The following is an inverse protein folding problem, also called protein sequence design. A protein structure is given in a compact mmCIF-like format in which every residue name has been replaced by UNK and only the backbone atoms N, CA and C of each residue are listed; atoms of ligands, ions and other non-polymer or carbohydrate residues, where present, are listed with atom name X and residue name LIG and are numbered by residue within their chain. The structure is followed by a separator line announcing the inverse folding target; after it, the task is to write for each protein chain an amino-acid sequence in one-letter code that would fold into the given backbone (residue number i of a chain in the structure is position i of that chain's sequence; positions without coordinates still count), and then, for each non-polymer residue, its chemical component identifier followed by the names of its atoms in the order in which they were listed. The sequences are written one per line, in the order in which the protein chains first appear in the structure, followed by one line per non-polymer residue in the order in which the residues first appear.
data_IF_026739782708
#
_entry.id   IF_026739782708
#
_cell.length_a   1.000
_cell.length_b   1.000
_cell.length_c   1.000
_cell.angle_alpha   90.00
_cell.angle_beta   90.00
_cell.angle_gamma   90.00
#
_symmetry.space_group_name_H-M   'P 1'
#
loop_
_entity.id
_entity.type
_entity.pdbx_description
1 polymer ?
#
# COMPACT_ATOMS: atom_id res chain seq x y z
N UNK A 1 -14.58 -4.74 4.48
CA UNK A 1 -14.07 -5.34 6.19
C UNK A 1 -12.97 -6.02 6.20
N UNK A 2 -11.60 -5.67 5.36
CA UNK A 2 -10.53 -6.19 5.59
C UNK A 2 -9.43 -5.22 6.47
N UNK A 3 -9.64 -4.29 6.45
CA UNK A 3 -8.88 -3.69 7.33
C UNK A 3 -8.56 -3.60 8.81
N UNK A 4 -9.50 -4.25 9.61
CA UNK A 4 -9.84 -4.43 10.76
C UNK A 4 -9.34 -5.80 11.12
N UNK A 5 -9.85 -6.67 10.52
CA UNK A 5 -8.65 -7.87 11.27
C UNK A 5 -7.26 -7.95 10.98
N UNK A 6 -6.74 -6.91 10.65
CA UNK A 6 -5.02 -6.59 10.11
C UNK A 6 -4.47 -5.92 11.56
N UNK A 7 -5.27 -4.98 11.77
CA UNK A 7 -5.25 -3.76 12.66
C UNK A 7 -5.20 -5.13 14.49
N UNK A 8 -6.13 -5.80 14.93
CA UNK A 8 -5.98 -6.42 15.48
C UNK A 8 -4.73 -7.67 15.54
N UNK A 9 -4.27 -8.00 14.68
CA UNK A 9 -3.15 -8.83 14.60
C UNK A 9 -1.69 -8.33 14.83
N UNK A 10 -2.06 -6.90 14.89
CA UNK A 10 -0.57 -6.48 15.09
C UNK A 10 -0.50 -5.70 16.31
N UNK A 11 -2.23 -5.54 17.05
CA UNK A 11 -1.94 -4.66 17.82
C UNK A 11 -1.45 -5.77 19.68
N UNK A 12 -1.21 -6.98 19.20
CA UNK A 12 -0.55 -8.00 20.40
C UNK A 12 0.94 -7.74 20.58
N UNK A 13 1.17 -6.98 19.77
CA UNK A 13 2.85 -6.47 19.80
C UNK A 13 2.75 -4.89 20.01
N UNK A 14 3.24 -4.13 21.08
CA UNK A 14 3.53 -2.65 21.43
C UNK A 14 4.57 -1.94 20.63
N UNK A 15 5.34 -2.91 19.65
CA UNK A 15 6.30 -2.32 18.54
C UNK A 15 5.33 -2.57 17.10
N UNK A 16 5.80 -1.49 16.55
CA UNK A 16 5.70 -0.93 15.23
C UNK A 16 5.79 -2.29 14.15
N UNK A 17 4.76 -2.77 13.51
CA UNK A 17 5.00 -3.83 12.46
C UNK A 17 6.24 -3.08 11.53
N UNK A 18 6.97 -4.26 10.92
CA UNK A 18 7.70 -4.07 9.54
C UNK A 18 6.95 -4.16 8.32
N UNK A 19 6.91 -3.87 7.13
CA UNK A 19 6.55 -4.27 6.10
C UNK A 19 6.52 -5.61 5.50
N UNK A 20 7.30 -6.39 6.09
CA UNK A 20 7.12 -7.59 5.59
C UNK A 20 6.74 -8.08 6.43
N UNK A 21 6.37 -7.89 7.89
CA UNK A 21 5.18 -8.68 9.03
C UNK A 21 3.89 -8.36 7.95
N UNK A 22 3.62 -6.85 8.02
CA UNK A 22 2.00 -6.43 7.31
C UNK A 22 1.65 -7.69 6.25
N UNK A 23 3.02 -7.31 5.08
CA UNK A 23 3.00 -8.30 3.85
C UNK A 23 1.98 -9.66 4.36
N UNK A 24 3.33 -10.41 5.03
CA UNK A 24 2.88 -11.96 5.57
C UNK A 24 1.36 -12.22 6.41
N UNK A 25 0.60 -11.10 6.89
CA UNK A 25 -0.15 -11.26 7.45
C UNK A 25 -1.78 -10.86 6.33
N UNK A 26 -1.04 -10.23 5.29
CA UNK A 26 -1.77 -10.19 4.17
C UNK A 26 -2.02 -10.96 3.40
N UNK A 27 -0.84 -11.57 2.80
CA UNK A 27 -1.04 -12.44 1.98
C UNK A 27 -0.90 -13.82 2.04
N UNK A 28 -0.63 -14.23 3.24
CA UNK A 28 -0.61 -15.46 4.26
C UNK A 28 -2.25 -16.01 4.36
N UNK A 29 -2.61 -16.93 4.49
CA UNK A 29 -3.43 -17.60 4.74
C UNK A 29 -3.83 -17.58 6.21
N UNK A 30 -4.79 -17.71 6.70
CA UNK A 30 -4.82 -17.83 8.38
C UNK A 30 -3.63 -19.04 8.92
N UNK A 31 -4.14 -19.94 8.00
CA UNK A 31 -2.68 -21.69 8.51
C UNK A 31 -1.77 -21.33 8.12
N UNK A 32 -0.78 -19.94 7.79
CA UNK A 32 0.66 -19.70 7.48
C UNK A 32 0.69 -19.69 6.16
N UNK A 33 -0.19 -20.66 5.31
CA UNK A 33 0.22 -21.05 4.08
C UNK A 33 0.63 -20.48 3.13
N UNK A 34 0.81 -19.84 1.73
CA UNK A 34 0.69 -19.54 0.89
C UNK A 34 -0.48 -19.04 0.04
N UNK A 35 -0.96 -18.50 -0.71
CA UNK A 35 -2.50 -18.84 -0.82
C UNK A 35 -2.15 -18.92 -2.95
N UNK A 36 -1.02 -18.06 -3.41
CA UNK A 36 -0.61 -18.48 -4.79
C UNK A 36 0.96 -18.76 -4.81
N UNK A 37 1.27 -19.14 -6.29
CA UNK A 37 2.63 -19.25 -6.59
C UNK A 37 3.28 -17.90 -6.38
N UNK A 38 3.17 -16.87 -6.90
CA UNK A 38 3.85 -15.85 -6.88
C UNK A 38 4.20 -15.11 -5.31
N UNK A 39 2.98 -14.92 -4.49
CA UNK A 39 3.38 -15.04 -2.92
C UNK A 39 4.26 -15.93 -2.43
N UNK A 40 4.40 -17.46 -2.90
CA UNK A 40 5.28 -18.16 -2.50
C UNK A 40 6.42 -17.48 -3.24
N UNK A 41 7.03 -17.69 -4.43
CA UNK A 41 8.28 -16.50 -4.70
C UNK A 41 9.00 -15.72 -3.82
N UNK A 42 7.95 -14.84 -3.57
CA UNK A 42 8.13 -13.49 -2.97
C UNK A 42 8.72 -13.58 -1.23
N UNK A 43 7.68 -14.97 -0.69
CA UNK A 43 8.19 -14.83 0.33
C UNK A 43 9.85 -16.08 0.44
N UNK A 44 9.88 -16.67 -0.39
CA UNK A 44 11.54 -16.51 -0.29
C UNK A 44 12.40 -16.21 -0.81
N UNK A 45 12.04 -15.39 -1.55
CA UNK A 45 13.10 -13.74 -1.61
C UNK A 45 13.12 -13.08 -0.14
N UNK A 46 11.90 -13.23 0.25
CA UNK A 46 12.38 -12.34 1.37
C UNK A 46 13.01 -12.97 2.47
N UNK A 47 12.95 -14.56 2.75
CA UNK A 47 13.59 -15.23 4.07
C UNK A 47 14.65 -15.67 3.44
N UNK A 48 15.40 -15.75 2.02
CA UNK A 48 16.41 -15.90 1.69
C UNK A 48 17.47 -14.31 1.60
N UNK A 49 16.93 -13.35 1.42
CA UNK A 49 17.65 -12.42 1.74
C UNK A 49 17.81 -12.21 3.38
N UNK A 50 16.92 -12.18 4.26
CA UNK A 50 16.98 -12.39 5.57
C UNK A 50 18.20 -12.90 6.07
N UNK A 51 18.22 -14.16 5.48
CA UNK A 51 19.06 -15.19 6.09
C UNK A 51 20.77 -15.09 5.64
N UNK A 52 20.88 -13.88 4.51
CA UNK A 52 21.84 -13.41 3.98
C UNK A 52 22.33 -12.37 5.41
N UNK A 53 21.37 -11.52 5.19
CA UNK A 53 21.37 -10.67 7.14
C UNK A 53 21.99 -11.29 7.85
N UNK A 54 21.27 -12.02 8.37
CA UNK A 54 21.86 -12.59 9.59
C UNK A 54 23.23 -13.89 9.69
N UNK A 55 23.24 -13.89 8.36
CA UNK A 55 24.92 -14.47 8.04
C UNK A 55 25.60 -13.30 7.59
N UNK A 56 25.79 -12.27 8.23
CA UNK A 56 26.60 -10.96 7.53
C UNK A 56 26.70 -11.33 6.50
N UNK A 57 26.21 -11.40 5.33
CA UNK A 57 26.75 -11.51 3.95
C UNK A 57 26.56 -10.05 3.66
N UNK A 58 25.00 -9.47 3.82
CA UNK A 58 25.12 -8.18 3.28
C UNK A 58 24.43 -7.40 4.42
N UNK A 59 25.02 -6.59 4.66
CA UNK A 59 23.98 -5.11 5.72
C UNK A 59 23.11 -4.20 5.26
N UNK A 60 22.05 -4.94 5.36
CA UNK A 60 20.39 -4.20 5.45
C UNK A 60 19.80 -4.73 6.11
N UNK A 61 18.81 -3.68 6.63
CA UNK A 61 17.71 -3.95 7.68
C UNK A 61 16.32 -4.19 6.67
N UNK A 62 15.77 -4.41 7.37
CA UNK A 62 13.71 -5.23 6.98
C UNK A 62 13.46 -4.32 5.88
N UNK A 63 13.95 -3.46 6.65
CA UNK A 63 12.84 -2.36 4.77
C UNK A 63 13.45 -2.53 3.64
N UNK A 64 15.00 -2.06 3.68
CA UNK A 64 15.36 -2.71 2.38
C UNK A 64 15.64 -3.81 2.07
N UNK A 65 15.19 -4.90 2.28
CA UNK A 65 15.14 -6.19 2.14
C UNK A 65 14.11 -6.29 1.55
N UNK A 66 12.69 -5.40 2.05
CA UNK A 66 11.57 -5.80 0.93
C UNK A 66 11.51 -4.78 0.15
N UNK A 67 12.07 -3.39 -0.08
CA UNK A 67 12.76 -3.05 -1.37
C UNK A 67 13.48 -3.41 -2.32
N UNK A 68 14.34 -4.29 -1.79
CA UNK A 68 15.10 -5.49 -2.69
C UNK A 68 14.00 -6.55 -3.56
N UNK A 69 13.25 -6.83 -2.56
CA UNK A 69 12.34 -7.97 -3.17
C UNK A 69 11.03 -7.36 -4.34
N UNK A 70 10.69 -6.32 -3.56
CA UNK A 70 9.49 -5.77 -4.53
C UNK A 70 9.59 -4.29 -5.37
N UNK A 71 10.63 -4.01 -5.45
CA UNK A 71 11.64 -3.04 -5.91
C UNK A 71 11.30 -1.67 -5.71
N UNK A 72 11.39 -0.28 -5.75
CA UNK A 72 11.23 1.02 -5.36
C UNK A 72 9.69 1.01 -5.53
N UNK A 73 9.34 2.42 -4.36
CA UNK A 73 7.69 2.61 -4.63
C UNK A 73 7.87 3.07 -5.94
N UNK A 74 6.43 3.15 -6.21
CA UNK A 74 6.26 4.07 -7.48
C UNK A 74 5.12 5.20 -7.02
N UNK A 75 5.26 6.38 -8.18
CA UNK A 75 4.22 7.31 -7.50
C UNK A 75 2.63 7.24 -7.21
N UNK A 76 2.18 7.16 -6.26
CA UNK A 76 0.70 6.48 -6.72
C UNK A 76 0.23 4.88 -6.45
N UNK A 77 1.54 4.17 -5.83
CA UNK A 77 1.21 2.97 -5.99
C UNK A 77 1.89 2.24 -4.29
N UNK A 78 0.99 1.87 -3.55
CA UNK A 78 1.70 1.32 -2.27
C UNK A 78 2.52 0.04 -2.29
N UNK A 79 4.15 -0.08 -2.14
CA UNK A 79 4.79 -1.41 -2.75
C UNK A 79 4.35 -2.95 -1.94
N UNK A 80 4.62 -3.27 -2.56
CA UNK A 80 3.71 -4.98 -2.41
C UNK A 80 1.98 -5.29 -2.05
N UNK A 81 1.36 -4.01 -2.13
CA UNK A 81 0.26 -4.38 -2.45
C UNK A 81 -0.74 -4.08 -3.70
N UNK A 82 0.44 -3.79 -4.63
CA UNK A 82 -0.12 -3.74 -6.11
C UNK A 82 -0.73 -2.54 -6.72
N UNK A 83 -1.29 -2.43 -7.64
CA UNK A 83 -1.70 -1.43 -8.59
C UNK A 83 -2.80 -1.02 -7.47
N UNK A 84 -3.55 -0.66 -6.52
CA UNK A 84 -4.50 -0.05 -6.27
C UNK A 84 -4.55 1.01 -6.88
N UNK A 85 -5.88 1.39 -6.91
CA UNK A 85 -6.25 2.65 -7.65
C UNK A 85 -5.55 3.40 -7.25
N UNK A 86 -4.80 3.73 -8.78
CA UNK A 86 -3.89 5.14 -8.16
C UNK A 86 -5.19 6.62 -7.96
N UNK A 87 -4.81 7.43 -7.12
CA UNK A 87 -5.82 8.18 -6.71
C UNK A 87 -6.33 8.82 -8.07
N UNK A 88 -5.16 9.36 -8.51
CA UNK A 88 -5.28 9.70 -10.01
C UNK A 88 -5.86 9.10 -10.93
N UNK A 89 -6.41 7.89 -10.70
CA UNK A 89 -7.05 7.34 -12.21
C UNK A 89 -8.46 7.52 -11.84
N UNK A 90 -8.89 8.15 -9.99
CA UNK A 90 -9.69 8.08 -9.60
C UNK A 90 -10.33 9.19 -9.86
N UNK A 91 -9.61 10.45 -10.16
CA UNK A 91 -9.56 12.06 -9.96
C UNK A 91 -9.50 12.25 -11.64
N UNK A 92 -9.10 11.57 -12.39
CA UNK A 92 -8.47 12.05 -14.03
C UNK A 92 -10.45 11.57 -15.03
N UNK A 93 -11.45 11.24 -14.03
CA UNK A 93 -12.55 11.17 -15.08
C UNK A 93 -13.85 11.77 -14.39
N UNK A 94 -13.65 13.06 -13.91
CA UNK A 94 -14.52 13.24 -13.29
C UNK A 94 -15.03 14.44 -13.74
N UNK A 95 -16.14 14.55 -14.86
CA UNK A 95 -17.28 15.07 -15.42
C UNK A 95 -17.60 16.25 -14.29
N UNK A 96 -18.21 15.65 -12.82
CA UNK A 96 -18.35 16.19 -11.36
C UNK A 96 -17.58 17.51 -11.59
N UNK A 97 -16.37 17.56 -11.79
CA UNK A 97 -15.16 18.40 -11.30
C UNK A 97 -15.88 19.74 -11.96
N UNK A 98 -15.53 19.37 -13.35
CA UNK A 98 -15.99 20.65 -14.35
C UNK A 98 -17.73 21.02 -13.49
N UNK A 99 -18.23 20.07 -13.90
CA UNK A 99 -19.95 20.56 -13.20
C UNK A 99 -19.56 21.28 -11.80
N UNK A 100 -18.83 20.90 -10.78
CA UNK A 100 -19.02 21.62 -9.52
C UNK A 100 -18.13 23.18 -9.93
N UNK A 101 -17.06 23.14 -10.66
CA UNK A 101 -16.71 24.57 -11.24
C UNK A 101 -17.63 25.24 -11.67
N UNK A 102 -18.22 25.20 -12.69
CA UNK A 102 -19.04 25.84 -13.47
C UNK A 102 -20.23 26.07 -12.70
N UNK A 103 -20.58 25.47 -11.63
CA UNK A 103 -21.53 25.63 -10.31
C UNK A 103 -20.92 26.67 -9.26
N UNK A 104 -20.18 26.46 -8.92
CA UNK A 104 -19.61 27.80 -8.32
C UNK A 104 -19.30 28.88 -8.82
N UNK A 105 -18.91 28.50 -10.61
CA UNK A 105 -18.97 30.02 -10.61
C UNK A 105 -20.17 30.99 -11.52
N UNK A 106 -21.16 30.14 -11.29
CA UNK A 106 -22.61 30.66 -11.15
C UNK A 106 -22.86 31.35 -9.99
N UNK A 107 -22.72 30.37 -9.29
CA UNK A 107 -22.78 30.57 -7.53
C UNK A 107 -22.36 32.01 -7.30
N UNK A 108 -21.17 32.56 -8.11
CA UNK A 108 -20.03 33.45 -7.68
C UNK A 108 -20.57 34.87 -8.55
N UNK A 109 -20.87 34.69 -9.58
CA UNK A 109 -21.91 35.53 -10.61
C UNK A 109 -23.17 36.08 -9.88
N UNK A 110 -23.95 35.22 -9.65
CA UNK A 110 -25.42 35.36 -9.07
C UNK A 110 -25.31 36.52 -7.63
N UNK A 111 -23.93 36.24 -6.48
CA UNK A 111 -23.78 36.77 -5.48
C UNK A 111 -23.27 38.31 -6.02
N UNK A 112 -22.58 38.89 -7.06
CA UNK A 112 -22.00 40.34 -7.40
C UNK A 112 -23.22 40.23 -8.44
N UNK A 113 -24.08 39.84 -8.78
CA UNK A 113 -25.30 40.54 -9.61
C UNK A 113 -26.24 40.85 -8.23
N UNK A 114 -26.28 40.30 -6.92
CA UNK A 114 -27.17 40.37 -6.13
C UNK A 114 -26.78 42.23 -4.99
N UNK A 115 -25.81 42.80 -5.28
CA UNK A 115 -25.02 43.75 -4.79
C UNK A 115 -25.87 44.95 -5.41
#
# INVERSE_FOLDING_TARGET
MYITHVVHKVQDTNEEPTGIKIWELTHLSNNGLHMNEATQEKLLELKLNASQVINGILDMNEDDIFVQVFGPEKHGCVRGYGVGVTPYELFRSSSKVHDLEHGLNEFELRLHESE
#
